data_IF_525678025407
#
_entry.id   IF_525678025407
#
_cell.length_a   1.000
_cell.length_b   1.000
_cell.length_c   1.000
_cell.angle_alpha   90.00
_cell.angle_beta   90.00
_cell.angle_gamma   90.00
#
_symmetry.space_group_name_H-M   'P 1'
#
loop_
_entity.id
_entity.type
_entity.pdbx_description
1 polymer ?
#
# COMPACT_ATOMS: atom_id res chain seq x y z
N UNK A 1 -67.91 -14.56 3.32
CA UNK A 1 -68.19 -13.40 4.49
C UNK A 1 -67.18 -13.46 5.58
N UNK A 2 -67.07 -12.22 6.37
CA UNK A 2 -65.43 -12.02 6.61
C UNK A 2 -65.46 -12.47 7.88
N UNK A 3 -63.84 -12.69 8.33
CA UNK A 3 -63.50 -11.92 9.61
C UNK A 3 -62.02 -11.44 9.40
N UNK A 4 -62.15 -10.26 10.05
CA UNK A 4 -60.38 -9.35 9.72
C UNK A 4 -59.70 -9.11 10.22
N UNK A 5 -58.31 -9.15 10.21
CA UNK A 5 -56.94 -8.12 10.94
C UNK A 5 -56.25 -8.86 11.13
N UNK A 6 -55.37 -7.68 10.43
CA UNK A 6 -53.33 -7.60 10.65
C UNK A 6 -52.59 -6.90 9.86
N UNK A 7 -52.42 -6.10 9.43
CA UNK A 7 -51.52 -5.04 8.81
C UNK A 7 -50.42 -4.74 9.68
N UNK A 8 -49.47 -5.56 9.65
CA UNK A 8 -48.19 -5.38 10.26
C UNK A 8 -47.16 -4.29 8.96
N UNK A 9 -46.85 -3.03 9.65
CA UNK A 9 -45.89 -2.34 9.03
C UNK A 9 -44.83 -3.00 9.04
N UNK A 10 -43.99 -2.88 7.34
CA UNK A 10 -42.65 -2.76 7.70
C UNK A 10 -41.65 -1.75 7.52
N UNK A 11 -40.95 -1.59 8.44
CA UNK A 11 -40.25 -0.26 8.84
C UNK A 11 -39.68 0.24 7.90
N UNK A 12 -39.52 1.76 7.24
CA UNK A 12 -38.30 2.26 6.26
C UNK A 12 -36.92 2.07 6.40
N UNK A 13 -36.55 1.17 5.98
CA UNK A 13 -34.67 0.86 5.73
C UNK A 13 -34.02 2.26 5.81
N UNK A 14 -33.26 2.43 7.05
CA UNK A 14 -32.54 3.82 7.43
C UNK A 14 -31.19 3.66 5.95
N UNK A 15 -31.30 4.32 5.19
CA UNK A 15 -30.30 5.43 4.61
C UNK A 15 -28.76 5.92 4.95
N UNK A 16 -28.67 5.41 6.25
CA UNK A 16 -26.97 5.90 6.80
C UNK A 16 -26.06 5.04 6.24
N UNK A 17 -25.62 5.47 5.05
CA UNK A 17 -24.04 4.30 5.21
C UNK A 17 -23.52 5.42 4.13
N UNK A 18 -23.75 6.15 3.27
CA UNK A 18 -22.45 6.90 2.71
C UNK A 18 -22.16 8.54 3.28
N UNK A 19 -23.35 8.86 4.20
CA UNK A 19 -22.85 10.39 5.22
C UNK A 19 -21.84 9.75 6.57
N UNK A 20 -22.13 8.15 7.04
CA UNK A 20 -21.60 8.43 8.33
C UNK A 20 -20.05 7.49 7.81
N UNK A 21 -20.14 7.35 6.95
CA UNK A 21 -18.46 6.85 6.58
C UNK A 21 -17.48 8.11 5.71
N UNK A 22 -17.89 8.98 5.25
CA UNK A 22 -17.26 10.18 4.63
C UNK A 22 -17.01 11.29 6.31
N UNK A 23 -17.80 10.84 7.40
CA UNK A 23 -17.68 11.94 8.71
C UNK A 23 -16.91 10.92 9.76
N UNK A 24 -16.86 10.00 9.06
CA UNK A 24 -15.31 9.48 10.18
C UNK A 24 -13.92 9.04 9.43
N UNK A 25 -13.88 9.08 7.91
CA UNK A 25 -12.98 9.57 7.34
C UNK A 25 -11.92 11.10 7.31
N UNK A 26 -13.44 12.00 7.32
CA UNK A 26 -12.87 13.87 7.86
C UNK A 26 -11.93 13.58 9.41
N UNK A 27 -12.73 12.69 10.04
CA UNK A 27 -11.98 12.79 11.54
C UNK A 27 -10.64 11.60 11.33
N UNK A 28 -10.72 10.82 10.75
CA UNK A 28 -9.31 9.94 10.71
C UNK A 28 -8.01 10.59 9.99
N UNK A 29 -8.23 11.59 9.15
CA UNK A 29 -7.02 11.97 8.49
C UNK A 29 -6.21 13.00 9.10
N UNK A 30 -7.06 13.70 9.63
CA UNK A 30 -6.09 14.92 10.52
C UNK A 30 -5.49 13.93 11.90
N UNK A 31 -5.80 13.10 12.21
CA UNK A 31 -5.24 12.61 13.64
C UNK A 31 -4.62 11.20 12.87
N UNK A 32 -4.51 10.81 11.93
CA UNK A 32 -2.88 9.83 11.36
C UNK A 32 -2.11 10.99 10.72
N UNK A 33 -2.37 12.12 10.37
CA UNK A 33 -1.83 12.59 9.75
C UNK A 33 -0.48 13.50 11.27
N UNK A 34 -1.20 13.95 12.44
CA UNK A 34 -0.56 14.35 13.54
C UNK A 34 0.29 13.12 13.84
N UNK A 35 -0.19 11.89 13.86
CA UNK A 35 0.54 10.63 14.20
C UNK A 35 1.78 10.22 13.42
N UNK A 36 1.76 10.39 12.05
CA UNK A 36 2.93 9.97 11.39
C UNK A 36 3.95 11.75 11.89
N UNK A 37 3.29 12.38 12.15
CA UNK A 37 4.35 13.73 11.75
C UNK A 37 5.02 13.78 13.01
N UNK A 38 4.65 13.32 14.44
CA UNK A 38 5.22 12.96 15.44
C UNK A 38 6.31 11.64 15.44
N UNK A 39 6.04 10.86 14.62
CA UNK A 39 7.40 9.74 13.80
C UNK A 39 7.65 10.51 12.79
N UNK A 40 8.19 11.54 12.41
CA UNK A 40 8.44 12.22 11.58
C UNK A 40 8.44 11.63 10.05
N UNK A 41 6.87 11.29 10.01
CA UNK A 41 6.48 10.87 8.04
C UNK A 41 5.71 12.08 8.02
N UNK A 42 6.33 12.44 6.83
CA UNK A 42 4.85 13.37 6.25
C UNK A 42 3.74 12.58 5.80
N UNK A 43 2.26 13.11 6.09
CA UNK A 43 1.34 13.07 5.37
C UNK A 43 0.62 13.80 4.34
N UNK A 44 0.61 13.87 3.14
CA UNK A 44 -0.91 13.93 2.12
C UNK A 44 -1.58 13.33 1.81
N UNK A 45 -2.76 13.88 1.76
CA UNK A 45 -4.56 13.56 1.37
C UNK A 45 -4.36 14.19 -0.25
N UNK A 46 -4.74 13.01 -0.80
CA UNK A 46 -5.37 13.64 -2.11
C UNK A 46 -6.96 12.77 -2.11
N UNK A 47 -7.76 13.68 -3.05
CA UNK A 47 -9.29 13.23 -2.81
C UNK A 47 -9.35 12.06 -3.78
N UNK A 48 -8.50 11.88 -4.71
CA UNK A 48 -8.94 10.84 -5.70
C UNK A 48 -7.61 10.51 -6.33
N UNK A 49 -7.20 9.44 -7.13
CA UNK A 49 -6.14 9.09 -7.68
C UNK A 49 -5.99 10.05 -9.06
N UNK A 50 -6.50 11.10 -9.08
CA UNK A 50 -5.99 12.36 -10.39
C UNK A 50 -4.78 12.93 -9.35
N UNK A 51 -5.67 13.57 -8.20
CA UNK A 51 -4.83 14.14 -7.23
C UNK A 51 -3.68 13.40 -6.89
N UNK A 52 -3.79 12.34 -6.64
CA UNK A 52 -2.50 11.53 -6.33
C UNK A 52 -1.35 11.91 -7.43
N UNK A 53 -1.89 11.24 -8.47
CA UNK A 53 -0.84 11.56 -9.87
C UNK A 53 0.14 12.88 -9.90
N UNK A 54 -1.05 13.67 -9.93
CA UNK A 54 -0.93 14.79 -9.88
C UNK A 54 0.49 15.54 -8.28
N UNK A 55 0.09 15.04 -7.82
CA UNK A 55 1.38 14.87 -6.44
C UNK A 55 2.68 14.95 -6.85
N UNK A 56 2.31 13.03 -7.63
CA UNK A 56 4.08 12.55 -7.58
C UNK A 56 4.38 13.16 -8.70
N UNK A 57 3.53 13.68 -9.62
CA UNK A 57 4.61 14.40 -10.70
C UNK A 57 5.12 15.91 -10.48
N UNK A 58 4.52 16.76 -9.22
CA UNK A 58 4.79 17.73 -9.05
C UNK A 58 6.02 17.11 -8.07
N UNK A 59 5.76 16.26 -7.12
CA UNK A 59 7.01 16.04 -6.24
C UNK A 59 8.28 15.79 -6.65
N UNK A 60 8.11 14.46 -7.95
CA UNK A 60 8.95 14.07 -8.34
C UNK A 60 9.76 14.82 -9.15
N UNK A 61 11.14 15.23 -9.59
CA UNK A 61 11.48 16.14 -10.05
C UNK A 61 11.50 15.40 -11.70
N UNK A 62 11.36 15.72 -13.14
CA UNK A 62 11.84 14.87 -14.43
C UNK A 62 13.13 14.51 -14.18
N UNK A 63 13.51 13.18 -14.81
CA UNK A 63 15.01 12.80 -15.14
C UNK A 63 15.33 12.25 -14.01
N UNK A 64 14.48 12.03 -12.45
CA UNK A 64 14.99 11.45 -11.39
C UNK A 64 14.75 9.72 -11.57
N UNK A 65 16.20 9.07 -10.75
CA UNK A 65 16.00 7.87 -10.45
C UNK A 65 14.89 7.47 -10.23
N UNK A 66 14.39 6.64 -10.25
CA UNK A 66 12.64 6.41 -9.96
C UNK A 66 12.78 4.53 -9.76
N UNK A 67 12.85 3.96 -8.50
CA UNK A 67 12.50 2.45 -8.61
C UNK A 67 10.82 2.43 -7.88
N UNK A 68 10.10 1.67 -8.66
CA UNK A 68 8.84 1.31 -8.03
C UNK A 68 8.52 0.14 -7.42
N UNK A 69 8.15 -0.44 -6.57
CA UNK A 69 7.48 -1.32 -5.65
C UNK A 69 6.31 -2.20 -6.68
N UNK A 70 5.83 -3.17 -6.33
CA UNK A 70 4.36 -3.78 -7.22
C UNK A 70 3.62 -3.41 -6.21
N UNK A 71 2.24 -2.44 -6.97
CA UNK A 71 1.09 -1.88 -6.37
C UNK A 71 0.47 -1.35 -7.35
N UNK A 72 -0.86 -1.95 -7.13
CA UNK A 72 -2.26 -2.46 -7.59
C UNK A 72 -2.92 -0.42 -7.75
N UNK A 73 -2.37 -0.02 -7.07
CA UNK A 73 -3.11 1.00 -6.22
C UNK A 73 -1.72 2.48 -6.93
N UNK A 74 -0.84 2.39 -7.42
CA UNK A 74 0.48 2.94 -8.41
C UNK A 74 -0.13 2.59 -9.87
N UNK A 75 -0.79 1.66 -10.20
CA UNK A 75 -1.19 1.32 -11.42
C UNK A 75 -2.58 1.92 -11.81
N UNK A 76 -3.76 2.06 -10.63
CA UNK A 76 -4.81 2.27 -10.83
C UNK A 76 -4.64 3.96 -11.29
N UNK A 77 -3.87 4.42 -10.10
CA UNK A 77 -3.63 6.03 -10.45
C UNK A 77 -3.04 6.41 -11.66
N UNK A 78 -2.53 5.48 -13.05
CA UNK A 78 -1.94 5.77 -13.68
C UNK A 78 -0.11 6.12 -13.44
N UNK A 79 0.33 5.70 -12.74
CA UNK A 79 1.59 6.13 -12.52
C UNK A 79 2.82 5.38 -13.53
N UNK A 80 2.26 3.83 -13.60
CA UNK A 80 2.99 3.38 -14.18
C UNK A 80 2.74 3.89 -15.84
N UNK A 81 2.01 4.28 -16.22
CA UNK A 81 1.96 5.37 -17.85
C UNK A 81 2.83 5.79 -17.56
N UNK A 82 3.27 6.97 -16.92
CA UNK A 82 3.84 7.95 -16.40
C UNK A 82 5.39 7.50 -16.74
N UNK A 83 5.78 6.57 -15.73
CA UNK A 83 7.32 5.80 -15.73
C UNK A 83 7.34 5.11 -17.37
N UNK A 84 6.40 4.28 -17.61
CA UNK A 84 6.66 3.68 -19.39
C UNK A 84 6.78 5.05 -20.07
N UNK A 85 6.42 6.53 -20.52
CA UNK A 85 6.32 7.36 -20.92
C UNK A 85 7.79 8.13 -20.88
N UNK A 86 8.64 7.80 -20.56
CA UNK A 86 10.21 8.26 -20.00
C UNK A 86 9.99 9.47 -19.33
N UNK A 87 9.47 9.85 -18.22
CA UNK A 87 9.62 11.58 -18.01
C UNK A 87 10.62 11.55 -16.94
N UNK A 88 10.89 10.03 -15.92
CA UNK A 88 11.65 9.48 -15.22
C UNK A 88 12.74 8.31 -15.74
N UNK A 89 13.75 8.46 -15.15
CA UNK A 89 15.27 7.30 -15.29
C UNK A 89 14.62 5.81 -14.38
N UNK A 90 13.40 5.27 -15.10
CA UNK A 90 12.69 4.28 -14.21
C UNK A 90 13.60 3.12 -14.52
N UNK A 91 13.95 2.44 -13.38
CA UNK A 91 15.35 1.68 -12.68
C UNK A 91 14.53 0.14 -13.18
N UNK A 92 13.02 -0.20 -13.35
CA UNK A 92 12.49 -0.98 -13.10
C UNK A 92 12.85 -2.16 -13.99
N UNK A 93 12.51 -1.86 -15.41
CA UNK A 93 12.40 -2.33 -16.75
C UNK A 93 13.80 -3.10 -17.13
N UNK A 94 15.00 -1.92 -17.12
CA UNK A 94 16.15 -2.65 -16.77
C UNK A 94 17.09 -3.69 -15.88
N UNK A 95 16.38 -3.52 -14.94
CA UNK A 95 16.60 -5.05 -13.84
C UNK A 95 16.04 -6.36 -14.75
N UNK A 96 14.96 -5.99 -15.74
CA UNK A 96 13.76 -7.15 -16.11
C UNK A 96 14.74 -7.87 -17.07
N UNK A 97 15.54 -7.22 -18.06
CA UNK A 97 16.22 -7.08 -19.40
C UNK A 97 17.48 -7.61 -18.93
N UNK A 98 18.39 -8.24 -17.65
CA UNK A 98 19.08 -8.64 -17.25
C UNK A 98 19.10 -9.97 -17.27
N UNK A 99 19.20 -10.96 -17.95
CA UNK A 99 19.05 -12.37 -18.07
C UNK A 99 20.05 -13.22 -17.59
N UNK A 100 21.36 -12.37 -17.18
CA UNK A 100 22.24 -12.98 -15.96
C UNK A 100 22.05 -12.95 -14.37
N UNK A 101 21.73 -13.97 -13.93
CA UNK A 101 20.99 -14.07 -12.37
C UNK A 101 21.86 -12.95 -11.51
N UNK A 102 23.47 -13.60 -11.85
CA UNK A 102 24.02 -12.67 -10.50
C UNK A 102 24.04 -11.25 -10.67
N UNK A 103 24.17 -10.45 -11.87
CA UNK A 103 24.05 -9.69 -12.26
C UNK A 103 22.33 -8.38 -12.26
N UNK A 104 21.49 -9.37 -12.78
CA UNK A 104 20.07 -9.01 -12.29
C UNK A 104 20.17 -8.81 -10.41
N UNK A 105 20.53 -9.65 -9.74
CA UNK A 105 20.48 -9.72 -8.19
C UNK A 105 21.64 -8.00 -8.17
N UNK A 106 22.55 -7.83 -8.58
CA UNK A 106 23.84 -7.08 -8.24
C UNK A 106 23.25 -5.24 -8.80
N UNK A 107 22.24 -5.57 -9.64
CA UNK A 107 21.30 -4.15 -10.25
C UNK A 107 20.14 -4.16 -9.74
N UNK A 108 19.42 -5.30 -9.00
CA UNK A 108 18.50 -5.03 -8.33
C UNK A 108 18.85 -4.37 -6.54
N UNK A 109 19.94 -4.46 -6.42
CA UNK A 109 20.41 -4.13 -4.98
C UNK A 109 20.84 -2.41 -5.15
N UNK A 110 21.36 -2.48 -7.06
CA UNK A 110 21.17 -1.09 -6.77
C UNK A 110 20.11 0.12 -6.93
N UNK A 111 19.14 -0.33 -7.69
CA UNK A 111 18.34 -0.20 -8.01
C UNK A 111 17.02 0.51 -6.32
N UNK A 112 17.54 -0.39 -4.94
CA UNK A 112 17.26 0.24 -3.89
C UNK A 112 17.88 1.18 -3.48
N UNK A 113 18.64 2.25 -4.21
CA UNK A 113 19.80 3.54 -3.67
C UNK A 113 18.95 4.16 -4.62
N UNK A 114 17.87 4.51 -5.57
CA UNK A 114 16.76 4.92 -6.39
C UNK A 114 16.95 6.46 -5.41
N UNK A 115 16.52 7.50 -6.24
CA UNK A 115 16.65 9.15 -5.67
C UNK A 115 15.14 8.86 -5.19
N UNK A 116 14.42 8.50 -5.93
CA UNK A 116 13.27 8.30 -5.39
C UNK A 116 12.34 6.84 -5.69
N UNK A 117 11.80 6.32 -4.35
CA UNK A 117 11.28 5.07 -4.48
C UNK A 117 9.76 4.77 -4.37
N UNK A 118 8.98 4.80 -4.87
CA UNK A 118 7.55 4.92 -4.91
C UNK A 118 7.05 3.52 -5.07
N UNK A 119 5.92 3.41 -3.62
CA UNK A 119 5.27 1.67 -3.87
C UNK A 119 4.30 1.74 -2.86
N UNK A 120 3.38 0.81 -2.37
CA UNK A 120 2.43 0.85 -1.52
C UNK A 120 2.66 0.10 -0.61
N UNK A 121 2.15 0.50 0.71
CA UNK A 121 2.20 0.17 1.70
C UNK A 121 0.94 -1.59 2.37
N UNK A 122 1.32 -2.03 3.10
CA UNK A 122 0.28 -3.56 3.10
C UNK A 122 -0.42 -2.52 4.44
N UNK A 123 0.19 -2.23 5.30
CA UNK A 123 -0.79 -1.79 6.67
C UNK A 123 -0.67 -0.72 7.49
N UNK A 124 -1.31 0.42 8.01
CA UNK A 124 -0.66 1.89 8.74
C UNK A 124 -1.70 1.61 9.67
N UNK A 125 -0.76 1.87 11.05
CA UNK A 125 -1.96 1.76 12.14
C UNK A 125 -2.67 3.06 12.67
N UNK A 126 -3.52 3.35 13.00
CA UNK A 126 -4.06 4.91 13.42
C UNK A 126 -3.13 5.60 14.57
N UNK A 127 -2.22 4.78 15.32
CA UNK A 127 -0.96 5.25 16.04
C UNK A 127 0.09 5.70 14.45
N UNK A 128 0.35 5.42 13.77
CA UNK A 128 1.46 6.25 12.49
C UNK A 128 2.24 5.17 12.31
N UNK A 129 2.38 3.67 12.92
CA UNK A 129 3.30 2.38 12.66
C UNK A 129 2.89 2.02 10.64
N UNK A 130 4.16 1.83 10.23
CA UNK A 130 3.81 1.60 8.82
C UNK A 130 4.51 0.41 8.59
N UNK A 131 3.64 -0.47 8.21
CA UNK A 131 3.88 -2.22 8.30
C UNK A 131 3.93 -3.03 6.78
N UNK A 132 4.96 -2.93 6.45
CA UNK A 132 5.77 -3.72 5.18
C UNK A 132 5.89 -4.80 5.02
N UNK A 133 5.46 -5.76 4.40
CA UNK A 133 6.25 -7.08 3.81
C UNK A 133 6.51 -7.50 2.50
N UNK A 134 7.30 -8.43 2.11
CA UNK A 134 8.10 -8.99 1.25
C UNK A 134 8.80 -10.26 1.28
N UNK A 135 8.35 -10.88 0.32
CA UNK A 135 9.13 -11.85 0.11
C UNK A 135 10.82 -12.33 0.34
N UNK A 136 11.24 -11.50 -0.22
CA UNK A 136 12.58 -11.12 -0.94
C UNK A 136 13.29 -10.46 0.07
N UNK A 137 12.22 -8.89 0.15
CA UNK A 137 12.78 -7.73 1.11
C UNK A 137 13.79 -6.94 0.39
N UNK A 138 14.02 -7.15 -1.48
CA UNK A 138 13.94 -5.80 -2.13
C UNK A 138 13.42 -4.83 -1.93
N UNK A 139 12.15 -4.92 -1.80
CA UNK A 139 11.48 -3.13 -1.22
C UNK A 139 11.77 -2.67 0.07
N UNK A 140 11.46 -3.36 1.00
CA UNK A 140 12.37 -3.07 2.44
C UNK A 140 13.43 -2.24 2.65
N UNK A 141 14.65 -2.77 1.81
CA UNK A 141 16.05 -2.44 1.96
C UNK A 141 15.76 -0.94 1.23
N UNK A 142 14.71 -0.79 0.33
CA UNK A 142 15.11 0.93 -0.18
C UNK A 142 13.88 1.69 0.91
N UNK A 143 12.70 1.00 1.30
CA UNK A 143 12.26 1.31 2.17
C UNK A 143 12.68 2.23 3.58
N UNK A 144 13.59 1.09 4.25
CA UNK A 144 14.25 1.29 5.56
C UNK A 144 15.33 2.14 5.20
N UNK A 145 16.05 2.25 4.18
CA UNK A 145 17.36 2.93 4.38
C UNK A 145 17.67 3.62 2.90
N UNK A 146 18.06 2.91 1.63
CA UNK A 146 18.52 2.93 0.96
C UNK A 146 17.92 3.77 -0.54
N UNK A 147 16.84 4.48 -0.46
CA UNK A 147 16.04 5.31 -1.30
C UNK A 147 16.67 6.62 -0.62
N UNK A 148 16.81 7.36 -1.51
CA UNK A 148 17.06 8.98 -0.90
C UNK A 148 15.72 9.48 -0.57
N UNK A 149 14.50 9.02 -1.19
CA UNK A 149 13.16 9.69 -0.81
C UNK A 149 11.74 8.47 -1.05
N UNK A 150 11.37 8.08 -0.31
CA UNK A 150 10.53 7.19 -0.15
C UNK A 150 8.94 7.78 -0.33
N UNK A 151 8.16 7.87 -1.25
CA UNK A 151 6.50 7.80 -0.66
C UNK A 151 5.83 6.78 -0.86
N UNK A 152 4.94 6.51 -0.11
CA UNK A 152 4.34 5.02 0.45
C UNK A 152 2.59 5.50 0.07
N UNK A 153 2.10 5.30 -1.26
CA UNK A 153 1.03 5.40 -1.61
C UNK A 153 0.06 4.52 -0.71
N UNK A 154 -0.89 4.59 -0.41
CA UNK A 154 -1.90 4.33 0.35
C UNK A 154 -3.56 4.79 0.26
N UNK A 155 -4.64 3.45 0.18
CA UNK A 155 -5.86 3.82 0.12
C UNK A 155 -6.43 3.75 1.59
N UNK A 156 -7.54 4.28 2.01
CA UNK A 156 -8.01 4.07 3.65
C UNK A 156 -8.40 2.85 4.17
N UNK A 157 -8.42 1.61 3.22
CA UNK A 157 -8.88 0.18 3.39
C UNK A 157 -7.49 -0.27 3.90
N UNK A 158 -6.09 0.59 3.87
CA UNK A 158 -4.95 -0.17 4.71
C UNK A 158 -5.05 0.66 6.18
N UNK A 159 -5.69 1.30 6.49
CA UNK A 159 -5.55 1.82 7.87
C UNK A 159 -6.25 0.79 8.76
N UNK A 160 -5.40 0.51 10.17
CA UNK A 160 -6.15 0.08 10.90
C UNK A 160 -6.06 -0.04 12.28
N UNK A 161 -6.53 -0.12 13.36
CA UNK A 161 -6.54 0.26 14.29
C UNK A 161 -5.17 -0.06 15.40
N UNK A 162 -4.32 -0.79 14.92
CA UNK A 162 -3.09 -1.34 15.90
C UNK A 162 -2.22 -2.04 15.33
N UNK A 163 -1.02 -2.76 15.46
CA UNK A 163 0.07 -3.66 14.77
C UNK A 163 -0.74 -5.21 14.98
N UNK A 164 -1.26 -5.23 15.91
CA UNK A 164 -1.61 -6.89 15.98
C UNK A 164 -2.65 -6.97 14.82
N UNK A 165 -3.94 -5.85 14.39
CA UNK A 165 -4.43 -6.09 13.54
C UNK A 165 -3.58 -5.65 12.20
N UNK A 166 -2.70 -5.19 11.69
CA UNK A 166 -2.09 -4.94 10.80
C UNK A 166 -1.61 -5.98 10.60
N UNK A 167 -0.72 -6.87 11.16
CA UNK A 167 -0.10 -8.27 10.83
C UNK A 167 -1.91 -9.45 10.77
N UNK A 168 -2.31 -8.94 11.02
CA UNK A 168 -3.89 -9.87 10.67
C UNK A 168 -4.53 -9.42 9.63
N UNK A 169 -4.16 -8.00 8.61
CA UNK A 169 -4.77 -7.85 7.57
C UNK A 169 -3.52 -8.13 6.35
N UNK A 170 -2.21 -7.89 6.80
CA UNK A 170 -1.25 -8.53 6.24
C UNK A 170 -1.67 -9.81 5.35
N UNK A 171 -1.57 -10.97 6.28
CA UNK A 171 -2.07 -12.20 6.54
C UNK A 171 -3.43 -12.65 5.78
N UNK A 172 -4.12 -12.00 6.15
CA UNK A 172 -5.21 -12.75 5.51
C UNK A 172 -5.93 -11.54 4.65
N UNK A 173 -5.44 -10.65 4.06
CA UNK A 173 -5.90 -9.83 2.82
C UNK A 173 -4.93 -9.36 2.10
N UNK A 174 -3.69 -8.98 2.74
CA UNK A 174 -2.89 -8.49 1.60
C UNK A 174 -2.24 -9.73 0.55
N UNK A 175 -1.73 -10.67 1.77
CA UNK A 175 -0.79 -11.67 1.32
C UNK A 175 -1.52 -12.89 0.60
N UNK A 176 -3.16 -12.82 1.09
CA UNK A 176 -3.92 -13.80 0.31
C UNK A 176 -4.23 -13.38 -1.20
N UNK A 177 -4.28 -12.03 -1.04
CA UNK A 177 -4.75 -11.44 -2.85
C UNK A 177 -3.61 -10.82 -3.69
N UNK A 178 -1.81 -10.67 -2.92
CA UNK A 178 -0.78 -10.78 -3.59
C UNK A 178 -0.66 -12.43 -4.10
N UNK A 179 -0.96 -13.05 -3.27
CA UNK A 179 -0.42 -14.74 -3.89
C UNK A 179 -1.35 -15.31 -4.78
N UNK A 180 -2.77 -14.88 -5.19
CA UNK A 180 -3.62 -15.55 -6.00
C UNK A 180 -3.28 -14.68 -7.29
N UNK A 181 -2.92 -13.09 -7.52
CA UNK A 181 -2.59 -12.29 -8.42
C UNK A 181 -0.94 -12.79 -8.89
N UNK A 182 -0.59 -13.34 -8.04
CA UNK A 182 1.13 -14.44 -8.68
C UNK A 182 0.83 -15.55 -8.82
N UNK A 183 -0.72 -15.75 -9.13
CA UNK A 183 -0.66 -17.89 -9.06
C UNK A 183 -0.03 -18.68 -8.47
N UNK A 184 0.21 -18.40 -7.25
CA UNK A 184 1.10 -19.15 -6.04
C UNK A 184 0.31 -19.87 -5.63
N UNK A 185 0.84 -21.29 -5.09
CA UNK A 185 0.33 -22.32 -4.55
C UNK A 185 0.81 -22.43 -2.37
N UNK A 186 0.52 -20.87 -1.96
CA UNK A 186 0.83 -20.70 -0.78
C UNK A 186 -0.84 -21.19 0.46
N UNK A 187 -0.50 -21.42 1.22
CA UNK A 187 -1.73 -21.99 1.80
C UNK A 187 -2.50 -21.10 2.24
N UNK A 188 -2.12 -19.35 1.82
CA UNK A 188 -3.16 -18.33 1.63
C UNK A 188 -3.76 -18.39 0.35
N UNK A 189 -3.09 -18.47 -0.58
CA UNK A 189 -3.79 -18.33 -1.99
C UNK A 189 -4.91 -19.70 -2.29
N UNK A 190 -4.59 -21.05 -1.83
CA UNK A 190 -5.11 -21.90 -2.13
C UNK A 190 -6.38 -21.91 -0.99
N UNK A 191 -6.53 -21.22 0.15
CA UNK A 191 -7.52 -21.42 1.57
C UNK A 191 -8.23 -20.17 1.62
N UNK A 192 -7.45 -19.20 0.89
CA UNK A 192 -8.19 -17.94 1.42
C UNK A 192 -7.50 -17.43 2.66
N UNK A 193 -7.11 -18.19 4.22
CA UNK A 193 -6.53 -17.95 5.17
C UNK A 193 -5.28 -18.37 5.10
N UNK A 194 -4.14 -17.43 5.84
CA UNK A 194 -2.59 -17.54 6.80
C UNK A 194 -2.66 -18.71 7.02
N UNK A 195 -1.88 -19.54 6.98
CA UNK A 195 -1.59 -20.50 7.99
C UNK A 195 0.01 -19.84 7.94
N UNK A 196 0.45 -19.44 9.09
CA UNK A 196 1.74 -19.20 9.00
C UNK A 196 2.64 -19.81 9.72
N UNK A 197 2.32 -21.00 10.07
CA UNK A 197 3.07 -21.72 10.34
C UNK A 197 3.91 -22.99 9.57
N UNK A 198 2.62 -23.29 8.83
CA UNK A 198 3.20 -24.37 7.71
C UNK A 198 3.96 -23.86 6.56
N UNK A 199 3.61 -22.19 6.49
CA UNK A 199 4.17 -21.47 5.03
C UNK A 199 5.27 -21.05 5.76
N UNK A 200 6.51 -22.43 4.99
CA UNK A 200 7.79 -22.02 4.63
C UNK A 200 8.85 -22.04 3.40
N UNK A 201 8.05 -22.57 2.56
CA UNK A 201 7.90 -22.72 0.99
C UNK A 201 8.79 -21.28 0.80
N UNK A 202 9.28 -21.59 -0.57
CA UNK A 202 9.86 -20.80 -1.37
C UNK A 202 8.40 -19.75 -2.40
N UNK A 203 7.12 -20.29 -2.23
CA UNK A 203 6.60 -19.41 -2.56
C UNK A 203 6.31 -18.06 -2.00
N UNK A 204 6.63 -18.47 -0.48
CA UNK A 204 6.10 -17.09 0.72
C UNK A 204 6.07 -15.85 0.02
N UNK A 205 5.16 -15.15 -0.30
CA UNK A 205 5.54 -13.30 -0.02
C UNK A 205 5.48 -12.94 1.04
N UNK A 206 4.82 -13.06 1.81
CA UNK A 206 5.32 -12.60 3.86
C UNK A 206 6.18 -13.02 3.77
N UNK A 207 7.68 -13.16 3.40
CA UNK A 207 8.81 -13.78 4.30
C UNK A 207 9.17 -12.90 5.42
N UNK A 208 9.44 -11.64 4.94
CA UNK A 208 10.28 -10.62 6.03
C UNK A 208 9.41 -9.12 6.47
N UNK A 209 8.91 -9.16 7.38
CA UNK A 209 8.46 -7.28 7.99
C UNK A 209 9.23 -6.59 8.27
N UNK A 210 8.99 -5.16 7.67
CA UNK A 210 9.50 -3.80 8.08
C UNK A 210 8.42 -3.21 8.95
N UNK A 211 8.47 -2.72 10.51
CA UNK A 211 7.85 -1.85 11.03
C UNK A 211 8.33 -0.67 10.83
N UNK A 212 8.06 0.45 10.09
CA UNK A 212 8.58 1.92 10.42
C UNK A 212 7.80 2.57 11.88
N UNK A 213 8.69 2.34 12.79
CA UNK A 213 7.77 3.47 14.18
C UNK A 213 8.41 5.13 14.08
N UNK A 214 9.38 5.04 13.34
CA UNK A 214 10.11 6.95 13.47
C UNK A 214 11.27 6.90 12.04
N UNK A 215 10.51 7.26 11.27
CA UNK A 215 12.06 8.41 10.63
C UNK A 215 12.89 9.07 10.99
N UNK A 216 13.79 9.26 11.20
CA UNK A 216 14.60 10.20 11.61
C UNK A 216 15.31 11.48 10.49
N UNK A 217 15.26 10.80 9.51
CA UNK A 217 15.74 11.42 7.67
C UNK A 217 14.66 12.80 7.64
N UNK A 218 15.26 14.33 8.01
CA UNK A 218 13.92 15.28 7.54
C UNK A 218 13.35 14.61 5.90
N UNK A 219 12.32 14.86 5.63
CA UNK A 219 11.80 14.93 4.49
C UNK A 219 11.75 13.84 3.75
N UNK A 220 12.37 12.40 4.15
CA UNK A 220 12.73 11.35 3.35
C UNK A 220 11.49 10.50 3.36
N UNK A 221 10.68 10.53 4.12
CA UNK A 221 9.26 9.58 4.02
C UNK A 221 8.18 10.28 4.12
N UNK A 222 7.08 10.09 2.64
CA UNK A 222 5.41 10.85 2.56
C UNK A 222 4.71 9.71 2.79
N UNK A 223 3.59 9.42 3.30
CA UNK A 223 2.65 8.70 2.99
C UNK A 223 1.49 9.84 1.85
N UNK A 224 1.34 9.28 1.07
CA UNK A 224 0.43 9.76 -0.42
C UNK A 224 -1.30 8.72 0.27
N UNK A 225 -2.12 9.58 0.86
CA UNK A 225 -2.77 9.20 1.18
C UNK A 225 -4.09 8.80 0.63
N UNK A 226 -4.43 8.56 -0.31
CA UNK A 226 -5.95 8.34 -1.53
C UNK A 226 -7.26 7.99 -1.26
N UNK A 227 -8.42 9.13 -1.32
CA UNK A 227 -9.57 8.80 -0.86
C UNK A 227 -10.49 8.51 -2.28
N UNK A 228 -11.24 8.02 -1.84
CA UNK A 228 -12.57 7.47 -2.96
C UNK A 228 -12.68 5.75 -2.57
N UNK A 229 -13.16 5.63 -3.52
CA UNK A 229 -13.76 3.70 -3.68
C UNK A 229 -12.88 2.96 -3.61
N UNK A 230 -12.36 2.07 -3.04
CA UNK A 230 -10.95 1.13 -3.43
C UNK A 230 -9.94 1.04 -3.91
N UNK A 231 -9.01 1.71 -3.17
CA UNK A 231 -7.65 1.86 -3.95
C UNK A 231 -6.66 0.41 -3.41
N UNK A 232 -5.88 -0.45 -4.73
CA UNK A 232 -5.21 -0.93 -3.52
C UNK A 232 -5.92 -2.70 -3.35
N UNK A 233 -6.49 -3.11 -4.28
CA UNK A 233 -7.41 -4.60 -4.34
C UNK A 233 -6.39 -5.39 -5.37
#
# INVERSE_FOLDING_TARGET
>A
MPSTRGTSGTSPGRTCSSAENRSNVTNSVPRLAAALASRGVSLVYAADGSEALSYLLQRIPPGARVMNGGSATLEQIGFLDVLRGGRYAWLRPAIAAVEDRAERIRVRRQATTADWLVGGVNAITMGGEIVNVDGSGNRLAGYAFGAGKVILVAGLNKLVPDLTAAIERIRNTAAVQECRKLALHTPCAVTGRCDNDACRGPERQCGKILIIENEKIADRMTVLLVGGSSFGF
#
